data_IF_269601700565
#
_entry.id   IF_269601700565
#
_cell.length_a   1.000
_cell.length_b   1.000
_cell.length_c   1.000
_cell.angle_alpha   90.00
_cell.angle_beta   90.00
_cell.angle_gamma   90.00
#
_symmetry.space_group_name_H-M   'P 1'
#
loop_
_entity.id
_entity.type
_entity.pdbx_description
1 polymer ?
#
# COMPACT_ATOMS: atom_id res chain seq x y z
N UNK A 1 -0.07 -2.74 12.56
CA UNK A 1 -0.13 -4.11 11.56
C UNK A 1 -1.02 -5.19 12.59
N UNK A 2 -2.35 -4.61 12.89
CA UNK A 2 -3.10 -5.38 13.20
C UNK A 2 -3.53 -7.09 12.13
N UNK A 3 -3.83 -7.95 12.78
CA UNK A 3 -3.74 -9.40 12.46
C UNK A 3 -5.64 -8.91 11.87
N UNK A 4 -5.96 -9.72 10.95
CA UNK A 4 -7.38 -10.17 10.60
C UNK A 4 -7.38 -11.13 10.05
N UNK A 5 -7.36 -12.07 11.08
CA UNK A 5 -7.73 -13.82 10.91
C UNK A 5 -6.42 -13.68 11.55
N UNK A 6 -5.85 -14.53 10.15
CA UNK A 6 -4.34 -15.08 10.02
C UNK A 6 -3.77 -14.23 9.20
N UNK A 7 -3.81 -13.19 8.69
CA UNK A 7 -2.93 -12.08 8.18
C UNK A 7 -2.97 -11.15 8.56
N UNK A 8 -1.63 -10.19 8.39
CA UNK A 8 -1.50 -8.58 8.85
C UNK A 8 -2.76 -8.15 7.55
N UNK A 9 -3.44 -7.15 8.26
CA UNK A 9 -4.58 -6.21 7.50
C UNK A 9 -4.16 -6.16 6.30
N UNK A 10 -2.81 -5.29 6.13
CA UNK A 10 -2.47 -4.60 4.51
C UNK A 10 -2.45 -5.84 3.65
N UNK A 11 -2.44 -6.86 3.62
CA UNK A 11 -2.42 -8.32 2.76
C UNK A 11 -3.69 -8.07 2.19
N UNK A 12 -4.75 -7.40 2.41
CA UNK A 12 -6.38 -7.62 1.95
C UNK A 12 -6.20 -6.41 0.59
N UNK A 13 -5.84 -4.95 1.32
CA UNK A 13 -5.50 -3.89 -0.23
C UNK A 13 -4.74 -4.57 -1.08
N UNK A 14 -3.51 -4.99 -1.11
CA UNK A 14 -2.28 -5.30 -1.59
C UNK A 14 -2.40 -6.60 -2.63
N UNK A 15 -3.57 -7.50 -1.99
CA UNK A 15 -3.92 -8.22 -2.78
C UNK A 15 -5.00 -7.97 -3.94
N UNK A 16 -6.10 -6.49 -3.80
CA UNK A 16 -7.17 -6.37 -4.29
C UNK A 16 -6.31 -5.37 -5.67
N UNK A 17 -5.20 -4.24 -5.25
CA UNK A 17 -4.27 -3.76 -6.46
C UNK A 17 -3.69 -5.05 -7.25
N UNK A 18 -3.44 -5.99 -6.83
CA UNK A 18 -2.49 -6.93 -7.53
C UNK A 18 -3.60 -8.07 -8.56
N UNK A 19 -4.85 -8.00 -7.99
CA UNK A 19 -5.98 -8.56 -8.59
C UNK A 19 -6.30 -8.02 -9.93
N UNK A 20 -6.33 -6.63 -9.92
CA UNK A 20 -6.75 -5.51 -10.66
C UNK A 20 -5.20 -5.28 -12.20
N UNK A 21 -4.10 -6.22 -11.52
CA UNK A 21 -2.92 -5.81 -12.57
C UNK A 21 -1.64 -5.00 -12.05
N UNK A 22 -1.54 -3.81 -11.27
CA UNK A 22 -1.24 -3.16 -10.99
C UNK A 22 -0.21 -4.01 -10.36
N UNK A 23 1.31 -3.54 -10.55
CA UNK A 23 2.99 -4.16 -9.99
C UNK A 23 3.99 -3.48 -9.17
N UNK A 24 3.34 -2.30 -9.71
CA UNK A 24 4.12 -1.16 -8.94
C UNK A 24 3.64 0.19 -7.76
N UNK A 25 3.20 0.24 -6.89
CA UNK A 25 3.09 0.10 -5.64
C UNK A 25 3.65 0.99 -4.61
N UNK A 26 3.46 1.98 -4.06
CA UNK A 26 3.61 2.64 -3.41
C UNK A 26 2.99 2.99 -1.81
N UNK A 27 3.57 2.16 -0.77
CA UNK A 27 3.34 2.16 0.61
C UNK A 27 3.46 3.56 1.49
N UNK A 28 1.99 4.29 1.60
CA UNK A 28 2.06 5.38 2.33
C UNK A 28 1.91 5.42 4.22
N UNK A 29 2.45 4.85 5.16
CA UNK A 29 2.69 4.79 6.87
C UNK A 29 3.13 5.78 7.49
N UNK A 30 2.90 5.68 8.60
CA UNK A 30 3.24 6.77 9.28
C UNK A 30 4.76 6.27 9.81
N UNK A 31 5.44 6.89 10.31
CA UNK A 31 7.34 7.24 10.72
C UNK A 31 7.14 5.90 11.22
N UNK A 32 6.57 5.59 12.25
CA UNK A 32 6.82 4.96 13.05
C UNK A 32 6.47 3.70 12.25
N UNK A 33 5.47 3.12 11.85
CA UNK A 33 5.26 2.31 11.04
C UNK A 33 5.94 1.65 10.10
N UNK A 34 6.53 2.42 9.32
CA UNK A 34 7.37 2.28 8.27
C UNK A 34 8.34 0.80 8.38
N UNK A 35 9.45 1.02 9.23
CA UNK A 35 10.18 -0.35 9.68
C UNK A 35 9.36 -1.35 9.55
N UNK A 36 8.27 -1.55 10.43
CA UNK A 36 7.88 -2.78 10.62
C UNK A 36 6.73 -3.24 9.12
N UNK A 37 6.47 -2.38 8.18
CA UNK A 37 6.10 -2.65 6.86
C UNK A 37 7.08 -3.17 5.71
N UNK A 38 7.93 -2.33 5.74
CA UNK A 38 9.27 -2.52 5.19
C UNK A 38 9.85 -4.61 5.39
N UNK A 39 10.25 -4.23 6.79
CA UNK A 39 10.22 -5.50 7.37
C UNK A 39 9.45 -6.78 6.91
N UNK A 40 8.01 -6.21 6.38
CA UNK A 40 7.15 -7.74 6.57
C UNK A 40 6.62 -7.70 4.99
N UNK A 41 7.04 -6.74 4.43
CA UNK A 41 6.71 -7.19 3.04
C UNK A 41 8.03 -6.52 1.73
N UNK A 42 8.87 -6.35 2.39
CA UNK A 42 10.42 -6.39 1.72
C UNK A 42 10.19 -5.21 -0.09
N UNK A 43 11.00 -5.60 -0.77
CA UNK A 43 10.76 -4.77 -1.86
C UNK A 43 9.57 -5.59 -2.91
N UNK A 44 8.67 -6.27 -2.46
CA UNK A 44 7.74 -6.96 -3.09
C UNK A 44 8.04 -7.75 -4.01
N UNK A 45 9.55 -8.17 -4.11
CA UNK A 45 10.17 -9.14 -5.25
C UNK A 45 9.67 -10.90 -4.85
N UNK A 46 9.07 -11.07 -3.66
CA UNK A 46 8.24 -12.26 -3.17
C UNK A 46 7.04 -12.58 -3.84
N UNK A 47 6.74 -11.33 -4.36
CA UNK A 47 4.94 -10.99 -4.96
C UNK A 47 5.34 -11.10 -6.43
N UNK A 48 6.59 -10.93 -6.78
CA UNK A 48 6.46 -10.62 -8.17
C UNK A 48 6.18 -9.03 -8.52
N UNK A 49 6.17 -8.23 -7.87
CA UNK A 49 5.71 -6.42 -7.75
C UNK A 49 6.90 -5.81 -6.90
N UNK A 50 7.09 -4.48 -7.58
CA UNK A 50 7.95 -3.57 -7.05
C UNK A 50 6.88 -2.72 -6.19
N UNK A 51 7.33 -2.55 -4.61
CA UNK A 51 7.39 -1.89 -3.22
C UNK A 51 7.92 -0.82 -3.25
N UNK A 52 7.32 0.23 -3.03
CA UNK A 52 8.29 1.90 -2.52
C UNK A 52 7.67 1.77 -1.56
N UNK A 53 8.29 3.26 -0.22
CA UNK A 53 7.92 3.46 1.24
C UNK A 53 7.99 5.07 0.79
N UNK A 54 6.94 5.69 1.33
CA UNK A 54 7.21 7.09 2.01
C UNK A 54 6.45 7.05 3.22
N UNK A 55 7.02 8.14 3.98
CA UNK A 55 6.03 8.37 5.62
C UNK A 55 5.36 10.18 5.50
N UNK A 56 4.28 9.77 5.87
CA UNK A 56 3.18 10.00 6.39
C UNK A 56 3.18 10.73 7.42
N UNK A 57 3.77 12.13 8.10
CA UNK A 57 4.01 12.80 9.66
C UNK A 57 2.52 13.11 10.34
N UNK A 58 1.77 12.86 9.73
CA UNK A 58 -0.06 13.18 10.33
C UNK A 58 -0.54 13.09 9.05
N UNK A 59 -1.69 12.49 9.64
CA UNK A 59 -3.13 12.39 8.85
C UNK A 59 -3.43 13.46 8.27
N UNK A 60 -3.39 14.47 7.54
CA UNK A 60 -4.28 15.81 7.00
C UNK A 60 -4.50 15.52 5.51
N UNK A 61 -5.40 14.42 5.52
CA UNK A 61 -6.73 14.24 5.04
C UNK A 61 -5.91 13.25 3.37
N UNK A 62 -6.29 12.34 2.79
CA UNK A 62 -6.47 11.38 1.80
C UNK A 62 -5.50 11.71 0.59
N UNK A 63 -5.94 13.67 -0.05
CA UNK A 63 -5.48 13.97 -0.83
C UNK A 63 -4.29 14.08 -0.31
N UNK A 64 -3.35 14.02 0.48
CA UNK A 64 -1.76 14.32 0.75
C UNK A 64 -1.46 13.11 -0.23
N UNK A 65 -1.86 11.60 -0.08
CA UNK A 65 -1.50 10.76 -0.68
C UNK A 65 -0.67 10.55 -1.98
N UNK A 66 -1.82 11.71 -2.85
CA UNK A 66 -1.29 12.28 -3.95
C UNK A 66 -0.05 12.86 -3.90
N UNK A 67 0.03 14.17 -2.98
CA UNK A 67 1.31 14.94 -3.03
C UNK A 67 2.58 14.04 -2.14
N UNK A 68 2.39 12.68 -1.71
CA UNK A 68 3.54 12.03 -1.63
C UNK A 68 3.56 11.37 -2.77
N UNK A 69 2.66 11.04 -2.86
CA UNK A 69 3.29 10.08 -3.98
C UNK A 69 3.96 10.41 -5.84
N UNK A 70 3.43 12.02 -5.48
CA UNK A 70 3.77 12.58 -7.02
C UNK A 70 4.95 11.75 -7.81
N UNK A 71 6.03 11.71 -7.58
CA UNK A 71 7.49 11.49 -8.19
C UNK A 71 6.79 9.46 -8.55
N UNK A 72 6.31 9.02 -7.65
CA UNK A 72 5.77 7.82 -8.21
C UNK A 72 4.96 7.61 -9.21
N UNK A 73 4.24 8.04 -8.62
CA UNK A 73 2.70 8.27 -10.07
C UNK A 73 3.28 9.24 -11.18
N UNK A 74 4.30 9.83 -11.48
CA UNK A 74 4.93 10.38 -12.46
C UNK A 74 3.63 10.87 -13.09
N UNK A 75 3.90 10.76 -14.68
CA UNK A 75 2.25 10.94 -15.84
C UNK A 75 1.48 9.84 -15.65
N UNK A 76 1.49 8.25 -15.29
CA UNK A 76 0.94 7.49 -15.37
C UNK A 76 -1.22 7.75 -14.84
N UNK A 77 -1.55 6.61 -14.81
CA UNK A 77 -2.62 6.72 -14.46
C UNK A 77 -2.67 5.89 -13.15
N UNK A 78 -3.34 6.26 -11.47
CA UNK A 78 -2.94 5.82 -10.59
C UNK A 78 -4.28 5.55 -9.64
N UNK A 79 -4.47 3.81 -9.06
CA UNK A 79 -5.80 3.76 -7.87
C UNK A 79 -5.24 3.83 -6.75
N UNK A 80 -5.92 4.40 -5.69
CA UNK A 80 -5.99 4.11 -4.83
C UNK A 80 -6.31 3.39 -4.11
N UNK A 81 -6.21 2.94 -2.60
CA UNK A 81 -6.82 2.31 -1.76
C UNK A 81 -6.44 2.36 -0.28
N UNK A 82 -7.15 2.51 0.59
CA UNK A 82 -6.77 2.46 2.12
C UNK A 82 -6.27 1.27 2.42
N UNK A 83 -5.69 1.23 3.86
CA UNK A 83 -4.61 -0.04 4.21
C UNK A 83 -5.60 -0.48 5.11
N UNK A 84 -6.72 -0.23 5.66
CA UNK A 84 -7.76 -1.00 6.08
C UNK A 84 -9.40 -1.26 5.57
N UNK A 85 -9.14 -1.14 4.08
CA UNK A 85 -10.30 -1.26 3.42
C UNK A 85 -10.23 -3.21 3.01
N UNK A 86 -11.25 -3.85 3.42
CA UNK A 86 -11.09 -5.28 2.72
C UNK A 86 -12.41 -5.25 1.98
N UNK A 87 -11.99 -5.95 0.33
CA UNK A 87 -13.13 -6.42 -0.48
C UNK A 87 -13.16 -7.64 -0.46
N UNK A 88 -14.40 -8.25 -0.30
CA UNK A 88 -14.46 -9.52 -0.86
C UNK A 88 -15.54 -9.75 -1.62
N UNK A 89 -15.77 -10.31 -2.95
CA UNK A 89 -16.74 -10.26 -3.74
C UNK A 89 -16.60 -11.83 -4.82
N UNK A 90 -17.41 -12.39 -5.04
CA UNK A 90 -17.65 -13.34 -6.14
C UNK A 90 -16.91 -12.73 -7.46
N UNK A 91 -16.13 -13.60 -7.79
CA UNK A 91 -15.54 -13.32 -9.36
C UNK A 91 -16.49 -13.56 -10.46
#
# INVERSE_FOLDING_TARGET
LVPVYDKPMIYYPLSTLMLAGIRDILIITTPHDAPAFENLLGNGDQFGINLTYKTQPSPDGLAQAFVLGADHIGTESVALVLGDNIFYGPG
#
